data_IF_999137801502
#
_entry.id   IF_999137801502
#
_cell.length_a   1.000
_cell.length_b   1.000
_cell.length_c   1.000
_cell.angle_alpha   90.00
_cell.angle_beta   90.00
_cell.angle_gamma   90.00
#
_symmetry.space_group_name_H-M   'P 1'
#
loop_
_entity.id
_entity.type
_entity.pdbx_description
1 polymer ?
#
# COMPACT_ATOMS: atom_id res chain seq x y z
N UNK A 1 -32.53 -1.42 0.53
CA UNK A 1 -31.37 -1.51 -0.40
C UNK A 1 -30.26 -2.05 0.09
N UNK A 2 -30.05 -3.53 0.18
CA UNK A 2 -28.40 -3.91 0.21
C UNK A 2 -27.09 -3.85 -0.55
N UNK A 3 -27.29 -2.30 -0.65
CA UNK A 3 -26.46 -1.56 -1.37
C UNK A 3 -24.63 -1.67 -0.89
N UNK A 4 -24.19 -1.76 -1.68
CA UNK A 4 -22.52 -1.63 -2.10
C UNK A 4 -22.09 -1.66 -0.54
N UNK A 5 -22.32 -1.08 0.49
CA UNK A 5 -21.97 -1.34 1.87
C UNK A 5 -21.08 -2.82 2.13
N UNK A 6 -21.63 -3.61 2.05
CA UNK A 6 -21.07 -4.95 2.34
C UNK A 6 -20.56 -5.28 1.44
N UNK A 7 -20.25 -5.03 -0.13
CA UNK A 7 -18.80 -4.83 -0.79
C UNK A 7 -17.96 -4.03 -0.82
N UNK A 8 -18.33 -2.99 -0.64
CA UNK A 8 -16.82 -1.82 0.42
C UNK A 8 -16.38 -2.92 1.33
N UNK A 9 -17.11 -3.01 2.47
CA UNK A 9 -16.61 -3.81 3.32
C UNK A 9 -15.91 -4.56 3.57
N UNK A 10 -16.34 -6.15 2.22
CA UNK A 10 -15.63 -6.80 1.61
C UNK A 10 -14.48 -6.56 0.95
N UNK A 11 -14.64 -5.27 0.37
CA UNK A 11 -13.25 -4.76 -0.44
C UNK A 11 -11.87 -4.41 0.55
N UNK A 12 -12.37 -4.43 2.14
CA UNK A 12 -11.17 -5.23 3.42
C UNK A 12 -10.51 -6.47 3.48
N UNK A 13 -9.79 -7.06 2.41
CA UNK A 13 -9.61 -8.51 2.74
C UNK A 13 -7.90 -7.96 2.48
N UNK A 14 -7.43 -6.79 3.00
CA UNK A 14 -6.29 -6.51 3.60
C UNK A 14 -6.18 -6.69 4.62
N UNK A 15 -7.92 -6.79 5.66
CA UNK A 15 -7.26 -7.64 7.44
C UNK A 15 -6.78 -9.02 6.93
N UNK A 16 -7.20 -9.77 5.90
CA UNK A 16 -6.71 -11.29 5.87
C UNK A 16 -4.87 -11.48 5.56
N UNK A 17 -4.24 -10.07 5.06
CA UNK A 17 -3.43 -10.11 4.72
C UNK A 17 -2.43 -9.13 5.69
N UNK A 18 -2.63 -8.71 6.86
CA UNK A 18 -2.53 -8.52 8.10
C UNK A 18 -2.99 -9.30 8.96
N UNK A 19 -3.83 -10.33 9.02
CA UNK A 19 -3.99 -11.69 10.16
C UNK A 19 -2.69 -12.73 9.52
N UNK A 20 -3.15 -12.49 8.41
CA UNK A 20 -1.85 -13.62 7.65
C UNK A 20 -0.12 -13.44 8.64
N UNK A 21 0.50 -11.94 8.15
CA UNK A 21 1.32 -11.95 9.06
C UNK A 21 1.44 -12.01 10.52
N UNK A 22 0.36 -11.35 11.14
CA UNK A 22 0.16 -11.93 12.85
C UNK A 22 0.27 -13.52 12.51
N UNK A 23 -0.75 -14.05 12.07
CA UNK A 23 -0.21 -15.57 12.32
C UNK A 23 1.18 -16.24 11.87
N UNK A 24 1.65 -15.39 10.67
CA UNK A 24 3.05 -15.96 10.78
C UNK A 24 4.17 -15.45 11.60
N UNK A 25 4.09 -14.44 12.63
CA UNK A 25 4.67 -13.85 13.63
C UNK A 25 4.46 -14.25 14.82
N UNK A 26 3.09 -14.60 14.80
CA UNK A 26 2.89 -15.84 16.27
C UNK A 26 3.23 -17.45 15.99
N UNK A 27 3.74 -17.51 14.67
CA UNK A 27 4.20 -19.11 14.89
C UNK A 27 2.82 -19.92 14.20
N UNK A 28 1.69 -19.85 13.75
CA UNK A 28 0.84 -20.47 13.20
C UNK A 28 1.40 -21.83 12.23
N UNK A 29 2.15 -21.19 11.77
CA UNK A 29 2.98 -21.65 10.71
C UNK A 29 4.27 -22.24 11.26
N UNK A 30 4.12 -23.14 12.00
CA UNK A 30 5.72 -23.91 12.61
C UNK A 30 6.63 -23.44 11.69
N UNK A 31 6.85 -24.05 10.57
CA UNK A 31 7.98 -23.54 9.78
C UNK A 31 8.38 -22.95 8.54
N UNK A 32 7.22 -21.88 9.04
CA UNK A 32 7.36 -20.60 7.90
C UNK A 32 7.46 -19.17 8.51
N UNK A 33 8.33 -18.73 8.35
CA UNK A 33 8.96 -17.23 8.63
C UNK A 33 8.36 -16.08 7.91
N UNK A 34 8.73 -15.10 7.86
CA UNK A 34 8.14 -13.96 6.97
C UNK A 34 10.04 -14.00 6.04
N UNK A 35 10.64 -14.19 6.50
CA UNK A 35 11.77 -14.43 5.92
C UNK A 35 11.80 -15.57 5.00
N UNK A 36 11.09 -16.71 5.45
CA UNK A 36 11.12 -17.91 4.56
C UNK A 36 10.50 -17.50 3.28
N UNK A 37 9.25 -16.90 3.76
CA UNK A 37 8.21 -16.76 2.88
C UNK A 37 9.28 -15.49 1.30
N UNK A 38 9.56 -15.10 1.68
CA UNK A 38 10.13 -14.04 1.07
C UNK A 38 11.83 -14.87 0.33
N UNK A 39 11.96 -15.62 0.64
CA UNK A 39 13.04 -16.57 0.11
C UNK A 39 12.23 -17.41 -1.02
N UNK A 40 11.02 -17.11 -1.07
CA UNK A 40 10.73 -18.05 -2.15
C UNK A 40 9.94 -17.29 -3.41
N UNK A 41 9.92 -17.73 -4.48
CA UNK A 41 10.11 -16.41 -5.68
C UNK A 41 8.36 -16.47 -5.74
N UNK A 42 6.98 -17.13 -5.60
CA UNK A 42 6.06 -16.99 -5.49
C UNK A 42 5.34 -16.00 -4.12
N UNK A 43 6.31 -15.99 -3.10
CA UNK A 43 6.05 -15.75 -1.75
C UNK A 43 6.34 -13.94 -1.72
N UNK A 44 7.98 -14.03 -2.63
CA UNK A 44 7.78 -12.68 -2.24
C UNK A 44 7.13 -11.77 -3.39
N UNK A 45 6.80 -12.48 -4.56
CA UNK A 45 5.75 -11.62 -5.23
C UNK A 45 4.53 -11.18 -4.94
N UNK A 46 4.08 -12.68 -4.37
CA UNK A 46 2.76 -12.49 -3.33
C UNK A 46 2.52 -10.94 -2.42
N UNK A 47 3.51 -10.94 -1.62
CA UNK A 47 3.57 -10.00 -0.45
C UNK A 47 3.53 -9.10 -1.17
N UNK A 48 4.43 -8.77 -1.92
CA UNK A 48 4.75 -7.33 -2.82
C UNK A 48 3.86 -6.84 -3.39
N UNK A 49 2.80 -7.56 -4.03
CA UNK A 49 1.46 -7.71 -4.68
C UNK A 49 0.55 -7.22 -3.74
N UNK A 50 0.71 -7.83 -2.51
CA UNK A 50 -0.69 -7.28 -1.33
C UNK A 50 -0.40 -6.23 -1.00
N UNK A 51 0.71 -5.54 -0.92
CA UNK A 51 0.79 -4.58 -0.29
C UNK A 51 1.14 -3.79 -0.97
N UNK A 52 1.24 -3.43 -2.09
CA UNK A 52 0.77 -2.69 -3.44
C UNK A 52 -0.94 -2.53 -3.64
N UNK A 53 -1.56 -3.44 -4.14
CA UNK A 53 -2.81 -3.67 -4.43
C UNK A 53 -3.78 -3.09 -2.97
N UNK A 54 -2.93 -2.98 -1.45
CA UNK A 54 -3.70 -2.82 -0.58
C UNK A 54 -3.47 -1.19 -0.43
N UNK A 55 -2.10 -0.48 -1.09
CA UNK A 55 -2.26 0.89 -0.94
C UNK A 55 -3.06 1.25 -1.91
N UNK A 56 -2.95 0.62 -3.15
CA UNK A 56 -3.62 1.38 -4.33
C UNK A 56 -5.34 1.20 -3.49
N UNK A 57 -5.74 0.75 -3.36
CA UNK A 57 -7.42 0.49 -2.62
C UNK A 57 -7.71 1.80 -1.83
N UNK A 58 -6.17 1.98 -0.73
CA UNK A 58 -6.49 3.20 -0.07
C UNK A 58 -6.45 3.89 -0.92
N UNK A 59 -6.20 4.73 -1.51
CA UNK A 59 -5.56 5.89 -3.03
C UNK A 59 -7.08 5.57 -3.55
N UNK A 60 -7.31 4.87 -4.30
CA UNK A 60 -8.54 4.84 -4.51
C UNK A 60 -10.02 4.90 -3.58
N UNK A 61 -10.32 4.58 -2.66
CA UNK A 61 -10.93 5.06 -1.56
C UNK A 61 -11.36 6.30 -2.01
N UNK A 62 -10.24 6.74 -1.64
CA UNK A 62 -9.89 8.34 -0.96
C UNK A 62 -10.27 9.24 -2.55
N UNK A 63 -10.07 8.71 -3.39
CA UNK A 63 -10.43 9.07 -4.58
C UNK A 63 -11.38 9.45 -5.10
N UNK A 64 -12.08 8.13 -4.79
CA UNK A 64 -13.90 7.86 -5.95
C UNK A 64 -14.74 8.06 -4.60
N UNK A 65 -14.17 8.40 -3.47
CA UNK A 65 -15.22 8.25 -2.12
C UNK A 65 -15.29 9.26 -1.64
N UNK A 66 -15.87 10.56 -1.34
CA UNK A 66 -15.49 11.59 -0.47
C UNK A 66 -15.37 11.43 0.56
N UNK A 67 -14.91 12.11 1.69
CA UNK A 67 -14.83 11.69 2.87
C UNK A 67 -16.20 11.62 3.64
N UNK A 68 -17.03 12.85 3.47
CA UNK A 68 -18.37 12.45 4.33
C UNK A 68 -19.31 11.74 3.40
N UNK A 69 -19.06 10.99 2.41
CA UNK A 69 -19.98 10.08 2.00
C UNK A 69 -19.21 8.52 2.91
N UNK A 70 -18.11 8.80 2.62
CA UNK A 70 -17.61 7.81 3.75
C UNK A 70 -17.75 7.75 5.15
N UNK A 71 -17.99 8.38 5.92
CA UNK A 71 -18.75 8.87 7.26
C UNK A 71 -20.22 8.29 7.26
N UNK A 72 -20.86 9.20 5.84
CA UNK A 72 -22.05 8.76 5.91
C UNK A 72 -22.03 7.20 6.24
N UNK A 73 -21.82 6.38 5.33
CA UNK A 73 -21.44 5.06 5.11
C UNK A 73 -21.29 4.03 6.29
N UNK A 74 -20.34 4.83 6.53
CA UNK A 74 -19.47 4.17 8.28
C UNK A 74 -21.29 4.28 9.71
N UNK A 75 -21.57 5.91 9.48
CA UNK A 75 -22.73 5.87 10.55
C UNK A 75 -23.67 4.55 9.62
N UNK A 76 -24.23 4.19 8.47
CA UNK A 76 -24.96 3.38 7.98
C UNK A 76 -24.64 1.87 8.24
N UNK A 77 -23.41 1.76 8.28
CA UNK A 77 -22.95 0.46 8.85
C UNK A 77 -23.42 -0.05 10.33
N UNK A 78 -22.53 1.35 10.59
CA UNK A 78 -23.16 0.75 12.63
C UNK A 78 -24.24 0.62 12.94
N UNK A 79 -25.35 1.55 12.71
CA UNK A 79 -26.58 1.25 12.54
C UNK A 79 -27.15 -0.20 12.36
N UNK A 80 -26.85 -0.38 11.09
CA UNK A 80 -27.17 -2.11 10.70
C UNK A 80 -26.78 -2.80 11.32
N UNK A 81 -25.59 -3.07 11.53
CA UNK A 81 -24.82 -4.07 12.67
C UNK A 81 -25.25 -3.91 13.60
N UNK A 82 -25.01 -2.53 14.74
CA UNK A 82 -25.57 -3.05 15.77
C UNK A 82 -27.06 -3.79 16.25
N UNK A 83 -27.71 -3.74 14.76
CA UNK A 83 -29.59 -4.50 15.30
C UNK A 83 -28.98 -6.33 15.12
N UNK A 84 -27.82 -6.76 14.51
CA UNK A 84 -27.20 -7.85 14.66
C UNK A 84 -26.06 -7.71 15.71
N UNK A 85 -26.55 -8.88 16.31
CA UNK A 85 -26.12 -8.97 17.98
C UNK A 85 -24.48 -9.37 17.88
N UNK A 86 -23.54 -9.30 16.39
CA UNK A 86 -22.18 -9.42 16.48
C UNK A 86 -21.77 -7.80 16.53
N UNK A 87 -20.94 -7.48 17.56
CA UNK A 87 -20.04 -6.11 17.29
C UNK A 87 -19.10 -6.79 16.71
N UNK A 88 -18.70 -6.39 15.47
CA UNK A 88 -17.47 -6.81 15.02
C UNK A 88 -16.33 -6.08 15.70
N UNK A 89 -15.10 -6.47 16.24
CA UNK A 89 -13.73 -5.79 16.82
C UNK A 89 -13.11 -5.51 15.95
N UNK A 90 -13.21 -5.46 14.67
CA UNK A 90 -12.54 -4.32 13.41
C UNK A 90 -13.09 -3.42 13.43
N UNK A 91 -14.50 -3.27 13.85
CA UNK A 91 -15.04 -1.63 13.79
C UNK A 91 -14.17 -0.06 13.21
N UNK A 92 -13.21 -0.42 14.98
CA UNK A 92 -12.93 1.16 14.88
C UNK A 92 -11.79 0.71 14.39
N UNK A 93 -10.88 0.16 13.45
CA UNK A 93 -9.91 0.38 12.58
C UNK A 93 -10.72 0.64 11.64
N UNK A 94 -11.58 -0.16 10.68
CA UNK A 94 -12.54 0.13 9.67
C UNK A 94 -12.93 2.12 9.92
N UNK A 95 -12.94 2.44 10.79
CA UNK A 95 -13.76 4.02 11.18
C UNK A 95 -12.65 4.60 11.22
N UNK A 96 -11.19 4.24 11.70
CA UNK A 96 -9.60 5.28 11.79
C UNK A 96 -9.51 4.98 9.90
N UNK A 97 -9.44 4.21 9.07
CA UNK A 97 -9.23 4.09 8.09
C UNK A 97 -10.10 4.57 7.17
N UNK A 98 -11.48 4.61 7.56
CA UNK A 98 -12.40 5.76 6.34
C UNK A 98 -12.74 7.04 6.47
N UNK A 99 -12.67 6.71 7.89
CA UNK A 99 -12.86 8.53 8.12
C UNK A 99 -11.85 9.70 6.83
N UNK A 100 -12.34 10.75 7.39
CA UNK A 100 -11.91 12.31 6.18
C UNK A 100 -10.28 12.34 6.38
N UNK A 101 -9.81 12.53 5.01
CA UNK A 101 -8.51 13.02 5.10
C UNK A 101 -8.20 14.30 4.37
N UNK A 102 -9.40 14.86 4.16
CA UNK A 102 -9.23 15.95 3.89
C UNK A 102 -8.97 16.52 2.34
N UNK A 103 -8.53 15.14 1.47
CA UNK A 103 -8.76 14.99 0.28
C UNK A 103 -10.15 14.90 -0.41
N UNK A 104 -9.56 15.85 -2.11
CA UNK A 104 -11.04 16.55 -2.74
C UNK A 104 -10.34 16.14 -4.22
N UNK A 105 -10.70 15.28 -4.86
CA UNK A 105 -10.36 14.79 -6.29
C UNK A 105 -11.32 16.34 -7.32
N UNK A 106 -11.81 17.23 -6.44
CA UNK A 106 -12.46 18.07 -7.23
C UNK A 106 -11.22 18.96 -8.20
N UNK A 107 -11.30 19.81 -9.11
CA UNK A 107 -10.67 20.70 -9.99
C UNK A 107 -10.46 21.58 -9.12
N UNK A 108 -8.95 22.18 -8.74
CA UNK A 108 -8.85 23.60 -7.89
C UNK A 108 -8.42 23.30 -6.07
N UNK A 109 -9.67 21.75 -5.81
CA UNK A 109 -8.78 21.18 -4.39
C UNK A 109 -6.98 21.48 -4.16
N UNK A 110 -6.83 22.28 -3.47
CA UNK A 110 -5.66 21.79 -2.30
C UNK A 110 -5.48 20.50 -1.85
N UNK A 111 -4.64 19.74 -1.88
CA UNK A 111 -3.86 18.71 -1.18
C UNK A 111 -3.91 19.10 0.26
N UNK A 112 -4.45 18.06 1.18
CA UNK A 112 -3.88 18.08 2.38
C UNK A 112 -2.28 18.15 2.79
N UNK A 113 -1.89 18.58 3.97
CA UNK A 113 -0.13 18.40 4.15
C UNK A 113 -0.36 17.12 4.30
N UNK A 114 1.05 16.56 4.50
CA UNK A 114 1.63 15.27 4.34
C UNK A 114 0.85 13.92 4.03
N UNK A 115 -0.35 14.39 2.56
CA UNK A 115 -0.65 13.84 2.18
C UNK A 115 -0.03 12.97 0.86
N UNK A 116 -0.21 11.63 0.69
CA UNK A 116 -1.04 10.62 1.31
C UNK A 116 -0.50 9.96 2.61
N UNK A 117 1.18 10.45 2.86
CA UNK A 117 2.03 9.33 3.88
C UNK A 117 0.99 9.55 5.02
N UNK A 118 0.59 10.48 5.56
CA UNK A 118 -0.73 10.48 7.04
C UNK A 118 -1.66 9.86 6.84
N UNK A 119 -2.30 9.15 5.66
CA UNK A 119 -3.22 8.83 5.42
C UNK A 119 -2.84 7.18 5.47
N UNK A 120 -1.64 6.75 4.69
CA UNK A 120 -0.99 5.34 5.17
C UNK A 120 -0.34 5.34 6.19
N UNK A 121 -0.29 5.84 7.14
CA UNK A 121 0.13 5.81 8.68
C UNK A 121 -1.02 5.34 9.90
N UNK A 122 -2.35 5.57 9.31
CA UNK A 122 -3.57 5.48 9.33
C UNK A 122 -3.66 3.46 9.94
N UNK A 123 -2.69 2.46 9.11
CA UNK A 123 -2.61 1.22 9.11
C UNK A 123 -1.31 0.39 9.95
N UNK A 124 -2.04 -0.68 10.61
CA UNK A 124 -1.20 -1.66 11.15
C UNK A 124 -0.23 -2.12 10.64
N UNK A 125 0.55 -1.93 9.98
CA UNK A 125 1.54 -3.08 9.57
C UNK A 125 2.94 -2.77 9.76
N UNK A 126 3.02 -4.13 10.19
CA UNK A 126 4.80 -4.35 10.89
C UNK A 126 6.16 -3.40 9.92
N UNK A 127 6.41 -2.67 10.71
CA UNK A 127 7.36 -1.67 10.04
C UNK A 127 8.47 -2.63 9.37
N UNK A 128 9.04 -3.87 9.63
CA UNK A 128 10.03 -4.95 9.65
C UNK A 128 9.22 -5.35 8.17
N UNK A 129 8.03 -6.08 8.07
CA UNK A 129 7.76 -6.14 7.18
C UNK A 129 7.91 -5.10 5.59
N UNK A 130 7.19 -3.95 6.18
CA UNK A 130 7.78 -2.91 4.89
C UNK A 130 8.96 -2.97 4.38
N UNK A 131 9.52 -3.03 5.53
CA UNK A 131 11.20 -2.87 4.91
C UNK A 131 11.72 -3.96 4.42
N UNK A 132 11.49 -5.12 4.77
CA UNK A 132 11.69 -6.35 4.00
C UNK A 132 10.99 -6.01 2.39
N UNK A 133 9.92 -5.69 2.20
CA UNK A 133 9.36 -5.60 0.85
C UNK A 133 10.07 -4.86 0.00
N UNK A 134 10.37 -3.75 0.81
CA UNK A 134 10.85 -2.35 -0.24
C UNK A 134 12.68 -3.06 -0.31
N UNK A 135 12.97 -3.77 0.80
CA UNK A 135 14.28 -4.54 0.33
C UNK A 135 14.55 -5.28 -1.07
N UNK A 136 13.47 -6.19 -0.90
CA UNK A 136 13.00 -7.31 -2.22
C UNK A 136 13.00 -5.93 -3.16
N UNK A 137 12.12 -5.40 -3.11
CA UNK A 137 11.49 -4.64 -4.45
C UNK A 137 13.05 -4.07 -5.08
N UNK A 138 13.72 -2.92 -3.71
CA UNK A 138 15.27 -2.67 -4.10
C UNK A 138 16.08 -3.62 -4.87
N UNK A 139 16.71 -4.28 -4.47
CA UNK A 139 17.44 -5.96 -4.99
C UNK A 139 17.06 -6.34 -5.94
N UNK A 140 15.47 -7.45 -6.09
CA UNK A 140 15.60 -8.20 -6.62
C UNK A 140 14.55 -7.94 -8.32
N UNK A 141 14.18 -8.83 -9.51
CA UNK A 141 13.18 -8.76 -10.49
C UNK A 141 12.29 -9.29 -9.81
N UNK A 142 11.31 -9.69 -9.44
CA UNK A 142 10.62 -10.35 -8.56
C UNK A 142 9.79 -10.82 -9.65
N UNK A 143 9.59 -10.03 -10.92
CA UNK A 143 9.09 -10.99 -11.95
C UNK A 143 9.98 -11.54 -13.19
N UNK A 144 11.28 -11.42 -13.06
CA UNK A 144 12.04 -11.98 -13.89
C UNK A 144 12.19 -11.63 -15.37
N UNK A 145 11.79 -10.42 -15.41
CA UNK A 145 11.46 -9.99 -16.51
C UNK A 145 12.30 -9.57 -17.64
N UNK A 146 14.13 -8.94 -16.50
CA UNK A 146 14.97 -8.28 -17.60
C UNK A 146 15.29 -9.79 -18.09
N UNK A 147 15.36 -10.59 -18.20
CA UNK A 147 15.59 -11.66 -18.93
C UNK A 147 15.59 -11.44 -20.47
N UNK A 148 13.84 -11.39 -20.60
CA UNK A 148 13.33 -11.26 -21.82
C UNK A 148 13.76 -9.75 -22.38
N UNK A 149 14.36 -9.06 -21.56
CA UNK A 149 15.07 -7.15 -22.39
C UNK A 149 16.43 -7.39 -22.73
N UNK A 150 16.76 -8.04 -23.49
CA UNK A 150 18.09 -8.07 -24.28
C UNK A 150 18.72 -6.78 -23.62
N UNK A 151 17.93 -5.28 -24.27
CA UNK A 151 19.08 -4.60 -24.62
C UNK A 151 18.90 -3.51 -23.01
N UNK A 152 20.03 -3.40 -22.64
CA UNK A 152 20.04 -2.02 -20.95
C UNK A 152 19.19 -0.86 -20.93
N UNK A 153 18.32 -0.37 -22.78
CA UNK A 153 17.64 0.62 -22.52
C UNK A 153 15.96 0.21 -22.71
N UNK A 154 15.69 -1.18 -22.28
CA UNK A 154 14.84 -1.44 -22.02
C UNK A 154 14.36 -1.72 -20.54
N UNK A 155 15.53 -1.37 -19.97
CA UNK A 155 15.10 -2.09 -18.25
C UNK A 155 14.07 -1.42 -17.50
N UNK A 156 13.86 0.29 -17.71
CA UNK A 156 12.88 0.54 -17.21
C UNK A 156 11.25 0.58 -17.47
N UNK A 157 11.01 -0.24 -19.18
CA UNK A 157 9.72 -1.04 -19.16
C UNK A 157 9.83 -2.08 -18.76
N UNK A 158 11.05 -3.05 -18.25
CA UNK A 158 11.25 -4.18 -17.75
C UNK A 158 10.61 -4.39 -16.43
N UNK A 159 10.82 -3.18 -15.85
CA UNK A 159 11.01 -2.90 -14.07
C UNK A 159 9.48 -2.01 -13.69
N UNK A 160 8.75 -1.99 -15.15
CA UNK A 160 7.91 -0.70 -14.96
C UNK A 160 6.77 -1.33 -13.67
N UNK A 161 6.34 -2.37 -13.65
CA UNK A 161 5.57 -2.98 -12.64
C UNK A 161 5.89 -2.68 -11.16
N UNK A 162 7.19 -3.23 -11.46
CA UNK A 162 7.82 -3.31 -10.17
C UNK A 162 7.89 -1.83 -9.10
N UNK A 163 7.99 -0.85 -10.29
CA UNK A 163 8.35 0.63 -10.30
C UNK A 163 7.22 0.96 -9.54
N UNK A 164 6.01 0.72 -10.05
CA UNK A 164 4.72 1.01 -9.92
C UNK A 164 4.47 0.96 -7.97
N UNK A 165 4.70 -0.61 -7.92
CA UNK A 165 4.83 -1.27 -6.57
C UNK A 165 5.20 -0.16 -5.87
N UNK A 166 6.96 -0.11 -5.95
CA UNK A 166 7.12 0.35 -4.82
C UNK A 166 7.24 2.12 -4.81
N UNK A 167 7.08 2.74 -5.76
CA UNK A 167 6.04 3.74 -5.87
C UNK A 167 4.95 4.19 -4.34
N UNK A 168 4.25 3.22 -4.56
CA UNK A 168 2.93 3.17 -3.44
C UNK A 168 3.18 2.77 -2.61
N UNK A 169 4.37 1.71 -2.43
CA UNK A 169 4.51 1.21 -1.13
C UNK A 169 6.05 2.19 -0.21
N UNK A 170 6.48 2.84 -0.66
CA UNK A 170 7.00 3.94 0.10
C UNK A 170 6.45 4.47 0.65
N UNK A 171 4.95 5.31 0.49
CA UNK A 171 3.85 5.87 1.67
C UNK A 171 4.26 4.98 2.67
N UNK A 172 3.66 4.05 2.39
CA UNK A 172 4.31 3.53 4.26
C UNK A 172 5.26 3.43 4.91
N UNK A 173 6.41 3.94 4.32
CA UNK A 173 7.67 4.17 4.66
C UNK A 173 8.35 5.49 4.19
N UNK A 174 7.34 6.24 4.75
CA UNK A 174 8.01 7.64 4.77
C UNK A 174 8.83 8.40 5.20
N UNK A 175 10.07 8.01 5.70
CA UNK A 175 11.22 8.37 6.01
C UNK A 175 12.22 7.83 5.03
N UNK A 176 11.89 6.90 4.00
CA UNK A 176 12.81 7.05 3.12
C UNK A 176 12.43 8.30 2.08
N UNK A 177 11.55 9.12 1.78
CA UNK A 177 11.14 9.97 1.27
C UNK A 177 11.71 11.07 1.30
N UNK A 178 12.08 11.20 2.87
CA UNK A 178 12.31 12.30 3.25
C UNK A 178 13.98 12.39 3.82
N UNK A 179 14.37 11.44 4.21
CA UNK A 179 15.31 11.32 5.13
C UNK A 179 16.76 10.57 5.32
N UNK A 180 16.13 9.41 3.91
CA UNK A 180 17.25 8.78 3.57
C UNK A 180 17.26 8.77 1.74
N UNK A 181 18.28 9.43 1.49
CA UNK A 181 18.28 10.13 0.46
C UNK A 181 19.53 9.30 -0.91
N UNK A 182 20.09 8.40 -0.14
CA UNK A 182 21.08 7.48 -0.45
C UNK A 182 20.05 6.56 -1.36
N UNK A 183 19.20 6.17 -0.76
CA UNK A 183 17.99 4.94 -0.46
C UNK A 183 17.43 5.25 -1.98
N UNK A 184 16.87 6.61 -1.53
CA UNK A 184 15.91 7.07 -2.49
C UNK A 184 16.80 7.30 -4.36
N UNK A 185 17.83 7.58 -3.97
CA UNK A 185 18.64 7.87 -4.93
C UNK A 185 19.33 6.55 -5.65
N UNK A 186 19.48 5.35 -4.84
CA UNK A 186 19.50 4.01 -5.51
C UNK A 186 18.15 3.17 -5.95
N UNK A 187 16.47 3.57 -5.99
CA UNK A 187 15.10 3.55 -6.01
C UNK A 187 15.23 4.19 -7.12
N UNK A 188 15.44 5.46 -7.67
CA UNK A 188 15.47 6.55 -9.05
C UNK A 188 16.41 5.67 -9.99
N UNK A 189 17.52 5.89 -9.61
CA UNK A 189 18.51 5.00 -10.95
C UNK A 189 18.18 3.87 -11.37
N UNK A 190 17.62 2.95 -10.00
CA UNK A 190 16.77 1.65 -11.00
C UNK A 190 15.57 1.29 -11.75
N UNK A 191 14.73 2.36 -11.07
CA UNK A 191 13.79 2.23 -11.44
C UNK A 191 13.32 3.37 -12.92
N UNK A 192 14.05 4.67 -12.66
CA UNK A 192 13.78 5.79 -13.66
C UNK A 192 14.55 6.10 -14.12
N UNK A 193 15.44 5.88 -14.25
CA UNK A 193 16.85 6.07 -14.90
C UNK A 193 16.40 7.54 -16.65
N UNK A 194 15.16 7.26 -16.59
CA UNK A 194 14.94 7.88 -18.09
C UNK A 194 13.67 9.26 -17.41
N UNK A 195 13.12 9.58 -16.29
CA UNK A 195 12.44 9.97 -16.09
C UNK A 195 12.34 11.09 -14.56
N UNK A 196 13.70 10.77 -14.49
CA UNK A 196 14.47 11.42 -13.08
C UNK A 196 14.26 12.94 -13.33
N UNK A 197 13.93 13.39 -14.02
CA UNK A 197 13.22 15.03 -14.12
C UNK A 197 11.63 14.91 -13.26
N UNK A 198 11.00 14.24 -13.73
CA UNK A 198 9.43 14.24 -13.18
C UNK A 198 9.32 13.35 -12.32
N UNK A 199 10.13 12.75 -11.34
CA UNK A 199 10.35 12.24 -10.20
C UNK A 199 11.27 13.21 -8.70
N UNK A 200 11.78 14.06 -9.48
CA UNK A 200 12.23 14.83 -8.41
C UNK A 200 11.52 15.92 -8.22
N UNK A 201 10.61 16.24 -9.09
CA UNK A 201 9.28 17.01 -8.54
C UNK A 201 8.40 16.40 -7.97
N UNK A 202 8.33 15.27 -7.24
CA UNK A 202 7.29 14.29 -6.96
C UNK A 202 8.04 13.80 -5.42
N UNK A 203 9.20 13.96 -5.06
CA UNK A 203 10.32 13.24 -4.20
C UNK A 203 11.10 14.84 -3.65
N UNK A 204 10.42 15.60 -2.60
CA UNK A 204 11.54 16.58 -2.38
C UNK A 204 12.60 16.20 -1.83
N UNK A 205 13.68 15.83 -2.60
CA UNK A 205 15.43 15.61 -2.49
C UNK A 205 15.96 16.71 -2.06
N UNK A 206 15.13 17.40 -0.83
CA UNK A 206 15.67 19.32 -0.42
C UNK A 206 17.34 18.24 -0.06
#
# INVERSE_FOLDING_TARGET
>A
MPGILPYLLKIFPSLKMLKYLDDLNEGVYIQQTLETVLLNEDGKQLLCEALYLYGVMLLVIDQKIEGEVRERMLVSYYRYSAARSSADSNMDDICKLLRSTGYSSQPGAKRPSNYPESYFQRVPINESFISMVIGRLRSDDIYNQVSAYPLPEHRSTALANQAAMLYVILYFEPSILHTHQAKMREIVDKYFPDNWASIANFFPLQ
#
